data_IF_317797971729
#
_entry.id   IF_317797971729
#
_cell.length_a   1.000
_cell.length_b   1.000
_cell.length_c   1.000
_cell.angle_alpha   90.00
_cell.angle_beta   90.00
_cell.angle_gamma   90.00
#
_symmetry.space_group_name_H-M   'P 1'
#
loop_
_entity.id
_entity.type
_entity.pdbx_description
1 polymer ?
#
# COMPACT_ATOMS: atom_id res chain seq x y z
N UNK A 1 24.66 -15.45 9.45
CA UNK A 1 25.62 -14.62 8.41
C UNK A 1 26.73 -15.04 8.82
N UNK A 2 27.72 -14.18 9.71
CA UNK A 2 28.88 -14.19 10.28
C UNK A 2 29.33 -15.38 10.83
N UNK A 3 28.57 -15.98 11.59
CA UNK A 3 28.64 -17.37 11.83
C UNK A 3 28.32 -18.95 10.94
N UNK A 4 27.94 -18.27 9.94
CA UNK A 4 28.27 -19.08 8.41
C UNK A 4 29.07 -18.79 7.47
N UNK A 5 30.16 -17.76 7.62
CA UNK A 5 31.21 -17.51 6.85
C UNK A 5 30.56 -16.49 5.29
N UNK A 6 28.92 -16.22 5.16
CA UNK A 6 28.57 -15.50 4.51
C UNK A 6 28.86 -13.51 4.78
N UNK A 7 29.43 -12.89 3.95
CA UNK A 7 29.78 -12.12 4.19
C UNK A 7 28.64 -10.89 4.43
N UNK A 8 28.86 -10.69 6.20
CA UNK A 8 27.56 -9.47 6.84
C UNK A 8 27.66 -8.21 5.93
N UNK A 9 26.82 -7.63 5.65
CA UNK A 9 26.66 -6.52 4.84
C UNK A 9 26.39 -5.55 6.48
N UNK A 10 27.29 -4.53 6.62
CA UNK A 10 26.96 -4.00 7.61
C UNK A 10 26.05 -2.25 7.40
N UNK A 11 24.34 -2.86 7.38
CA UNK A 11 23.27 -2.99 7.33
C UNK A 11 22.56 -2.19 8.41
N UNK A 12 21.94 -0.76 8.63
CA UNK A 12 20.78 -0.92 9.72
C UNK A 12 20.18 -1.37 9.45
N UNK A 13 19.45 -1.50 10.78
CA UNK A 13 17.99 -2.18 10.45
C UNK A 13 16.81 -1.33 9.53
N UNK A 14 17.14 -0.29 9.45
CA UNK A 14 16.14 0.84 8.62
C UNK A 14 16.07 0.50 7.12
N UNK A 15 17.40 0.23 6.76
CA UNK A 15 18.27 -0.62 5.59
C UNK A 15 17.90 -2.33 4.99
N UNK A 16 18.07 -2.38 6.00
CA UNK A 16 17.57 -4.22 5.90
C UNK A 16 16.46 -4.08 5.68
N UNK A 17 15.40 -3.45 6.18
CA UNK A 17 14.24 -3.36 6.12
C UNK A 17 13.60 -3.00 4.89
N UNK A 18 14.36 -2.16 4.02
CA UNK A 18 13.89 -1.31 3.16
C UNK A 18 14.00 -2.86 1.87
N UNK A 19 15.58 -3.20 1.72
CA UNK A 19 15.80 -4.63 1.02
C UNK A 19 14.75 -5.66 1.29
N UNK A 20 14.11 -5.63 2.05
CA UNK A 20 13.60 -6.99 2.40
C UNK A 20 12.16 -7.03 1.94
N UNK A 21 11.55 -5.30 1.95
CA UNK A 21 10.55 -5.12 1.43
C UNK A 21 10.66 -5.00 0.03
N UNK A 22 11.99 -4.29 -0.87
CA UNK A 22 12.17 -4.63 -2.13
C UNK A 22 12.21 -5.58 -2.75
N UNK A 23 13.18 -6.60 -2.08
CA UNK A 23 12.85 -7.99 -2.54
C UNK A 23 11.38 -8.52 -2.76
N UNK A 24 10.90 -8.54 -1.97
CA UNK A 24 9.76 -9.23 -1.75
C UNK A 24 7.93 -8.58 -2.82
N UNK A 25 8.74 -7.43 -3.04
CA UNK A 25 7.15 -6.35 -4.14
C UNK A 25 8.19 -6.97 -5.38
N UNK A 26 9.41 -6.95 -5.58
CA UNK A 26 9.82 -7.88 -6.61
C UNK A 26 9.70 -9.03 -7.21
N UNK A 27 9.49 -10.02 -5.78
CA UNK A 27 9.25 -11.26 -6.01
C UNK A 27 7.62 -11.21 -6.67
N UNK A 28 6.35 -10.51 -5.89
CA UNK A 28 5.10 -10.54 -6.41
C UNK A 28 4.94 -10.11 -7.90
N UNK A 29 6.21 -8.92 -7.86
CA UNK A 29 6.24 -8.38 -9.72
C UNK A 29 5.91 -9.23 -10.60
N UNK A 30 7.76 -10.22 -10.13
CA UNK A 30 7.29 -11.18 -11.31
C UNK A 30 6.55 -12.37 -11.18
N UNK A 31 5.61 -12.83 -10.02
CA UNK A 31 4.74 -13.78 -10.18
C UNK A 31 3.81 -12.85 -10.63
N UNK A 32 3.24 -11.44 -10.98
CA UNK A 32 2.52 -10.86 -11.76
C UNK A 32 2.63 -10.64 -12.85
N UNK A 33 4.06 -11.13 -13.20
CA UNK A 33 4.55 -10.55 -14.95
C UNK A 33 4.61 -9.24 -15.09
N UNK A 34 4.59 -8.38 -14.07
CA UNK A 34 4.66 -7.10 -14.03
C UNK A 34 6.06 -6.78 -13.97
N UNK A 35 7.15 -7.57 -13.86
CA UNK A 35 8.42 -7.73 -13.95
C UNK A 35 9.31 -8.78 -14.75
N UNK A 36 10.35 -8.79 -15.21
CA UNK A 36 10.80 -9.90 -15.79
C UNK A 36 11.70 -10.52 -14.87
N UNK A 37 12.92 -11.07 -15.31
CA UNK A 37 13.89 -11.61 -14.33
C UNK A 37 14.25 -10.51 -13.88
N UNK A 38 14.57 -10.37 -12.18
CA UNK A 38 14.95 -9.72 -11.32
C UNK A 38 16.46 -9.95 -10.65
N UNK A 39 17.40 -9.20 -10.40
CA UNK A 39 18.98 -9.76 -9.49
C UNK A 39 19.03 -9.05 -8.85
N UNK A 40 19.69 -9.00 -8.07
CA UNK A 40 20.09 -8.84 -6.40
C UNK A 40 20.20 -7.23 -6.52
N UNK A 41 21.16 -6.62 -7.95
CA UNK A 41 21.64 -5.35 -8.10
C UNK A 41 20.00 -4.57 -8.49
N UNK A 42 19.01 -5.37 -9.03
CA UNK A 42 17.69 -4.66 -8.63
C UNK A 42 17.23 -4.02 -7.41
N UNK A 43 17.43 -5.29 -6.62
CA UNK A 43 16.66 -4.52 -4.83
C UNK A 43 17.38 -3.68 -4.60
N UNK A 44 18.86 -3.27 -4.98
CA UNK A 44 19.56 -2.50 -4.36
C UNK A 44 19.79 -1.03 -5.31
N UNK A 45 18.76 -1.39 -6.22
CA UNK A 45 18.59 -0.08 -7.07
C UNK A 45 17.92 1.05 -6.61
N UNK A 46 18.98 2.37 -6.30
CA UNK A 46 17.81 3.43 -5.95
C UNK A 46 17.15 4.22 -6.66
N UNK A 47 17.26 3.79 -8.18
CA UNK A 47 16.70 4.33 -9.02
C UNK A 47 14.97 3.73 -9.50
N UNK A 48 14.81 2.59 -8.34
CA UNK A 48 13.65 1.98 -8.69
C UNK A 48 13.05 1.55 -10.03
N UNK A 49 13.40 1.43 -10.93
CA UNK A 49 12.70 1.34 -12.44
C UNK A 49 12.22 -0.09 -12.51
N UNK A 50 12.39 -0.97 -11.74
CA UNK A 50 11.48 -2.42 -11.25
C UNK A 50 10.84 -2.35 -10.68
N UNK A 51 9.32 -2.45 -10.42
CA UNK A 51 7.93 -2.31 -9.84
C UNK A 51 7.64 -2.83 -9.80
N UNK A 52 6.28 -3.13 -8.81
CA UNK A 52 4.76 -4.14 -9.03
C UNK A 52 3.86 -2.97 -8.42
N UNK A 53 2.85 -2.87 -8.98
CA UNK A 53 1.34 -2.15 -8.90
C UNK A 53 0.72 -2.83 -8.36
N UNK A 54 0.97 -3.70 -7.42
CA UNK A 54 0.27 -4.93 -6.96
C UNK A 54 0.94 -4.99 -5.37
N UNK A 55 2.18 -4.98 -5.26
CA UNK A 55 2.74 -5.35 -4.22
C UNK A 55 2.55 -4.23 -2.89
N UNK A 56 2.42 -5.23 -1.48
CA UNK A 56 2.58 -4.28 -0.50
C UNK A 56 2.82 -5.36 0.83
N UNK A 57 4.44 -4.57 0.76
CA UNK A 57 5.34 -5.34 1.50
C UNK A 57 5.94 -5.04 3.05
N UNK A 58 5.77 -5.90 4.27
CA UNK A 58 6.01 -4.87 5.57
C UNK A 58 7.63 -5.75 5.89
N UNK A 59 8.29 -5.45 6.54
CA UNK A 59 9.31 -5.91 7.12
C UNK A 59 9.07 -5.80 8.49
N UNK A 60 9.37 -7.15 8.96
CA UNK A 60 9.37 -7.12 10.67
C UNK A 60 10.64 -7.78 11.26
N UNK A 61 11.39 -7.44 12.31
CA UNK A 61 12.31 -7.86 13.24
C UNK A 61 11.90 -9.68 13.43
N UNK A 62 12.38 -10.81 13.55
CA UNK A 62 12.42 -11.51 14.11
C UNK A 62 11.45 -12.63 13.29
N UNK A 63 11.46 -12.13 12.02
CA UNK A 63 10.74 -13.78 11.28
C UNK A 63 11.76 -13.95 9.99
N UNK A 64 11.48 -15.68 10.11
CA UNK A 64 12.58 -15.88 8.88
C UNK A 64 11.79 -16.79 7.72
N UNK A 65 10.88 -16.12 7.53
CA UNK A 65 9.98 -16.60 6.52
C UNK A 65 9.04 -15.08 5.89
N UNK A 66 8.81 -15.18 4.52
CA UNK A 66 7.63 -14.28 4.39
C UNK A 66 6.57 -14.75 4.15
N UNK A 67 5.31 -13.99 4.86
CA UNK A 67 3.75 -14.38 5.02
C UNK A 67 3.16 -13.59 3.74
N UNK A 68 2.40 -14.27 2.95
CA UNK A 68 1.82 -13.65 1.51
C UNK A 68 0.17 -13.67 2.26
N UNK A 69 -0.34 -12.57 1.39
CA UNK A 69 -2.01 -12.62 1.33
C UNK A 69 -1.95 -11.82 0.02
N UNK A 70 -2.83 -12.87 0.01
CA UNK A 70 -3.36 -12.35 -2.23
C UNK A 70 -4.55 -11.85 -2.09
N UNK A 71 -4.87 -11.13 -2.13
CA UNK A 71 -6.14 -10.04 -2.22
C UNK A 71 -6.93 -9.82 -3.94
N UNK A 72 -7.92 -10.19 -3.86
CA UNK A 72 -8.42 -9.97 -5.25
C UNK A 72 -10.19 -10.77 -5.88
N UNK A 73 -10.49 -10.87 -6.83
CA UNK A 73 -11.46 -10.81 -7.25
C UNK A 73 -11.60 -12.32 -7.99
N UNK A 74 -12.23 -12.97 -7.82
CA UNK A 74 -12.57 -14.52 -8.68
C UNK A 74 -13.85 -14.57 -9.06
N UNK A 75 -14.11 -15.65 -10.36
CA UNK A 75 -15.35 -15.67 -11.03
C UNK A 75 -15.85 -16.85 -10.28
N UNK A 76 -16.91 -16.95 -10.42
CA UNK A 76 -17.77 -17.95 -8.84
C UNK A 76 -17.38 -17.75 -7.27
N UNK A 77 -16.44 -16.69 -7.11
CA UNK A 77 -16.79 -16.36 -5.29
C UNK A 77 -17.98 -15.99 -5.00
N UNK A 78 -18.18 -16.81 -3.94
CA UNK A 78 -19.69 -16.43 -2.97
C UNK A 78 -19.50 -15.45 -2.08
N UNK A 79 -18.45 -15.03 -2.13
CA UNK A 79 -18.20 -13.02 -1.53
C UNK A 79 -18.79 -12.02 -1.87
N UNK A 80 -19.29 -11.82 -0.71
CA UNK A 80 -20.21 -10.26 -1.06
C UNK A 80 -19.17 -9.39 -0.93
N UNK A 81 -18.05 -9.31 -0.61
CA UNK A 81 -16.95 -8.22 -0.77
C UNK A 81 -16.26 -8.38 -2.21
N UNK A 82 -15.87 -7.19 -2.61
CA UNK A 82 -14.95 -7.41 -3.39
C UNK A 82 -13.13 -6.43 -3.33
N UNK A 83 -13.00 -6.16 -4.37
CA UNK A 83 -11.73 -5.57 -4.32
C UNK A 83 -11.08 -4.73 -5.20
N UNK A 84 -11.47 -3.78 -5.04
CA UNK A 84 -10.65 -2.22 -6.10
C UNK A 84 -8.73 -2.19 -6.11
N UNK A 85 -8.27 -1.85 -7.03
CA UNK A 85 -6.77 -1.16 -6.74
C UNK A 85 -6.80 0.23 -7.52
N UNK A 86 -6.26 1.03 -6.75
CA UNK A 86 -5.15 2.14 -7.16
C UNK A 86 -3.96 2.16 -6.77
N UNK A 87 -3.20 2.74 -7.83
CA UNK A 87 -2.03 3.23 -7.43
C UNK A 87 -1.63 4.81 -7.61
N UNK A 88 -1.35 5.35 -6.37
CA UNK A 88 -0.74 6.96 -6.06
C UNK A 88 0.04 7.24 -6.96
N UNK A 89 0.29 7.85 -7.66
CA UNK A 89 1.26 8.67 -7.88
C UNK A 89 2.59 9.22 -6.77
N UNK A 90 1.91 9.87 -6.08
CA UNK A 90 2.39 10.28 -4.78
C UNK A 90 1.41 10.49 -3.54
N UNK A 91 1.84 10.94 -2.40
CA UNK A 91 1.22 11.26 -1.33
C UNK A 91 -0.30 11.74 -0.95
N UNK A 92 -0.41 12.51 -1.96
CA UNK A 92 -1.53 13.83 -2.77
C UNK A 92 -2.42 13.43 -3.42
N UNK A 93 -1.98 12.21 -4.51
CA UNK A 93 -2.87 11.42 -5.07
C UNK A 93 -4.35 11.01 -5.09
N UNK A 94 -4.77 11.75 -4.42
CA UNK A 94 -6.24 10.65 -4.17
C UNK A 94 -7.12 10.78 -5.22
N UNK A 95 -7.29 11.51 -6.61
CA UNK A 95 -7.81 11.69 -7.73
C UNK A 95 -7.70 9.97 -8.17
N UNK A 96 -6.51 9.31 -8.36
CA UNK A 96 -5.98 8.00 -8.42
C UNK A 96 -6.91 6.79 -7.96
N UNK A 97 -7.03 6.88 -6.67
CA UNK A 97 -8.18 6.58 -5.97
C UNK A 97 -9.46 6.76 -5.93
N UNK A 98 -9.61 8.13 -6.27
CA UNK A 98 -11.31 8.49 -6.42
C UNK A 98 -11.43 7.55 -7.81
N UNK A 99 -10.86 7.37 -8.67
CA UNK A 99 -11.06 7.09 -10.07
C UNK A 99 -11.90 5.85 -9.92
N UNK A 100 -10.65 4.72 -9.18
CA UNK A 100 -10.75 3.48 -9.02
C UNK A 100 -11.90 3.13 -8.33
N UNK A 101 -12.51 4.13 -7.33
CA UNK A 101 -13.70 3.52 -6.71
C UNK A 101 -14.82 3.76 -7.74
N UNK A 102 -14.80 5.07 -8.85
CA UNK A 102 -16.13 4.97 -9.54
C UNK A 102 -15.84 3.93 -10.40
N UNK A 103 -15.02 3.50 -10.96
CA UNK A 103 -14.83 2.41 -11.29
C UNK A 103 -15.50 1.09 -11.35
N UNK A 104 -15.42 0.78 -9.72
CA UNK A 104 -15.96 -0.14 -9.07
C UNK A 104 -17.16 0.25 -8.36
N UNK A 105 -17.93 1.13 -8.77
CA UNK A 105 -19.24 1.46 -9.01
C UNK A 105 -19.28 2.37 -7.12
N UNK A 106 -18.30 2.79 -6.81
CA UNK A 106 -18.68 3.66 -5.25
C UNK A 106 -17.97 5.04 -5.71
N UNK A 107 -19.03 5.56 -5.79
CA UNK A 107 -19.24 7.42 -6.20
C UNK A 107 -18.39 8.18 -5.36
N UNK A 108 -17.38 8.96 -5.55
CA UNK A 108 -16.39 9.58 -5.25
C UNK A 108 -16.34 10.61 -5.83
N UNK A 109 -17.32 11.59 -7.24
CA UNK A 109 -16.89 12.22 -8.40
C UNK A 109 -16.72 13.28 -7.41
N UNK A 110 -17.51 13.89 -5.75
CA UNK A 110 -17.58 14.96 -5.64
C UNK A 110 -16.02 14.88 -4.28
N UNK A 111 -14.65 14.40 -5.03
CA UNK A 111 -14.00 14.36 -3.98
C UNK A 111 -13.84 14.08 -2.91
N UNK A 112 -15.07 13.25 -2.64
CA UNK A 112 -15.44 12.46 -1.61
C UNK A 112 -16.53 10.95 -1.40
N UNK A 113 -16.54 10.10 -0.81
CA UNK A 113 -17.59 8.96 -0.88
C UNK A 113 -18.89 9.64 -0.80
N UNK A 114 -20.16 8.85 -1.44
CA UNK A 114 -21.45 9.46 -1.38
C UNK A 114 -21.82 9.00 -0.03
N UNK A 115 -23.12 9.33 0.44
CA UNK A 115 -23.65 7.94 1.44
C UNK A 115 -23.40 6.39 1.74
N UNK A 116 -23.97 6.63 0.16
CA UNK A 116 -24.37 5.46 -0.39
C UNK A 116 -22.70 4.39 -0.34
N UNK A 117 -22.12 5.04 -0.95
CA UNK A 117 -21.08 4.24 -1.48
C UNK A 117 -19.77 4.12 0.53
N UNK A 118 -19.85 4.58 1.17
CA UNK A 118 -19.06 4.97 2.19
C UNK A 118 -19.97 3.94 3.18
N UNK A 119 -21.24 3.63 3.24
CA UNK A 119 -21.63 2.61 3.80
C UNK A 119 -21.11 1.31 3.57
N UNK A 120 -20.76 1.44 2.35
CA UNK A 120 -20.06 0.35 1.59
C UNK A 120 -18.16 -0.58 1.90
N UNK A 121 -17.80 0.74 2.07
CA UNK A 121 -16.64 0.30 2.50
C UNK A 121 -16.05 -0.81 3.47
N UNK A 122 -15.10 -1.27 3.57
CA UNK A 122 -14.65 -1.94 4.77
C UNK A 122 -13.33 -1.67 5.03
N UNK A 123 -12.55 -1.50 4.22
CA UNK A 123 -11.31 -0.50 4.32
C UNK A 123 -10.59 -0.29 3.10
N UNK A 124 -9.11 0.28 3.60
CA UNK A 124 -8.39 0.71 2.61
C UNK A 124 -6.93 0.57 3.27
N UNK A 125 -6.36 -0.29 2.29
CA UNK A 125 -4.55 -1.32 2.39
C UNK A 125 -3.78 -0.02 1.69
N UNK A 126 -3.21 1.08 2.37
CA UNK A 126 -2.07 1.56 1.16
C UNK A 126 -0.41 1.78 1.59
N UNK A 127 0.27 1.62 0.59
CA UNK A 127 1.24 1.62 1.11
C UNK A 127 1.36 3.26 0.87
N UNK A 128 2.63 4.07 1.62
CA UNK A 128 3.13 4.91 1.65
C UNK A 128 4.71 5.47 1.29
N UNK A 129 5.57 5.90 -0.01
CA UNK A 129 6.85 6.00 0.15
C UNK A 129 6.92 7.47 1.31
N UNK A 130 7.65 7.66 1.71
CA UNK A 130 8.23 8.78 2.59
C UNK A 130 9.92 8.89 2.11
N UNK A 131 10.53 7.93 1.21
CA UNK A 131 11.97 8.32 -0.03
C UNK A 131 11.55 8.97 -1.35
N UNK A 132 10.47 9.34 -1.38
CA UNK A 132 10.35 10.12 -2.75
C UNK A 132 11.63 11.08 -2.90
N UNK A 133 12.89 10.26 -3.82
CA UNK A 133 13.74 10.97 -4.16
C UNK A 133 14.50 12.06 -3.38
N UNK A 134 15.21 11.43 -2.48
CA UNK A 134 16.33 12.32 -1.88
C UNK A 134 17.19 13.07 -2.50
N UNK A 135 17.56 12.39 -4.01
CA UNK A 135 18.37 13.04 -5.14
C UNK A 135 17.73 13.87 -6.28
N UNK A 136 16.54 13.87 -6.44
CA UNK A 136 16.19 13.61 -7.23
C UNK A 136 14.51 14.87 -7.59
N UNK A 137 14.09 15.17 -6.93
CA UNK A 137 13.69 16.47 -6.52
C UNK A 137 13.97 17.49 -5.92
N UNK A 138 13.68 18.73 -5.89
CA UNK A 138 13.93 19.75 -5.48
C UNK A 138 14.26 19.84 -3.68
N UNK A 139 15.66 20.64 -3.40
CA UNK A 139 15.15 20.33 -1.71
C UNK A 139 14.24 21.12 -1.06
N UNK A 140 13.08 21.07 -1.45
CA UNK A 140 11.57 21.41 -0.85
C UNK A 140 10.66 20.24 -0.50
N UNK A 141 11.33 18.84 -1.00
CA UNK A 141 10.50 17.73 -1.14
C UNK A 141 11.31 16.77 -0.35
N UNK A 142 12.87 16.95 0.34
CA UNK A 142 14.06 16.26 1.19
C UNK A 142 13.69 16.40 2.66
N UNK A 143 12.88 15.33 2.82
CA UNK A 143 12.78 14.89 4.35
C UNK A 143 14.04 15.04 4.90
N UNK A 144 14.59 16.01 6.17
CA UNK A 144 15.43 16.14 6.95
C UNK A 144 15.46 16.10 8.28
N UNK A 145 14.17 15.99 9.32
CA UNK A 145 13.79 15.63 10.14
C UNK A 145 14.29 14.48 11.03
N UNK A 146 14.97 14.61 11.79
CA UNK A 146 15.86 13.51 12.93
C UNK A 146 15.20 12.89 13.66
N UNK A 147 14.14 13.58 14.16
CA UNK A 147 12.80 13.18 14.99
C UNK A 147 11.97 12.32 14.44
N UNK A 148 11.51 12.39 13.43
CA UNK A 148 10.36 11.34 12.98
C UNK A 148 10.80 11.23 11.56
N UNK A 149 10.64 9.29 11.57
CA UNK A 149 10.97 8.35 10.11
C UNK A 149 10.18 9.44 9.01
N UNK A 150 11.06 9.61 8.40
CA UNK A 150 10.06 9.62 6.67
C UNK A 150 8.65 8.92 6.30
N UNK A 151 9.20 7.40 6.46
CA UNK A 151 8.37 6.34 6.84
C UNK A 151 6.66 6.75 7.53
N UNK A 152 6.87 7.22 8.84
CA UNK A 152 5.72 7.98 9.56
C UNK A 152 4.98 9.08 8.97
N UNK A 153 5.82 9.82 8.46
CA UNK A 153 5.18 11.05 7.79
C UNK A 153 4.12 10.78 6.41
N UNK A 154 5.04 9.75 5.78
CA UNK A 154 4.49 9.63 4.74
C UNK A 154 3.08 8.60 5.10
N UNK A 155 3.01 7.65 5.49
CA UNK A 155 2.19 7.49 6.18
C UNK A 155 0.88 8.58 6.26
N UNK A 156 1.20 9.02 7.56
CA UNK A 156 0.39 10.01 7.96
C UNK A 156 -0.16 11.08 6.83
N UNK A 157 0.63 11.59 6.10
CA UNK A 157 -0.19 12.17 5.26
C UNK A 157 -1.17 11.16 3.93
N UNK A 158 -0.43 9.77 3.63
CA UNK A 158 -1.55 8.89 2.64
C UNK A 158 -2.47 8.60 3.21
N UNK A 159 -2.81 8.72 5.15
CA UNK A 159 -3.72 8.52 5.74
C UNK A 159 -5.05 9.74 5.70
N UNK A 160 -4.32 10.91 5.83
CA UNK A 160 -4.91 11.90 5.63
C UNK A 160 -5.62 12.15 4.37
N UNK A 161 -5.04 12.19 3.05
CA UNK A 161 -5.39 12.15 1.96
C UNK A 161 -6.43 11.46 1.68
N UNK A 162 -6.15 9.81 2.25
CA UNK A 162 -6.70 8.85 1.92
C UNK A 162 -8.76 9.08 2.91
N UNK A 163 -8.51 9.90 4.14
CA UNK A 163 -9.55 9.83 5.26
C UNK A 163 -10.12 11.33 4.43
N UNK A 164 -10.00 12.02 4.13
CA UNK A 164 -10.59 12.80 3.63
C UNK A 164 -11.58 12.57 2.05
N UNK A 165 -10.68 11.74 1.50
CA UNK A 165 -11.48 11.15 0.06
C UNK A 165 -12.99 10.16 0.50
N UNK A 166 -12.69 9.61 2.01
CA UNK A 166 -13.79 8.23 2.49
C UNK A 166 -14.43 8.64 3.06
N UNK A 167 -14.26 9.55 4.16
CA UNK A 167 -14.69 10.61 5.50
C UNK A 167 -14.27 9.55 6.49
N UNK A 168 -15.24 10.42 7.59
CA UNK A 168 -15.06 9.95 9.24
C UNK A 168 -16.11 9.23 9.19
N UNK A 169 -16.05 8.29 9.42
CA UNK A 169 -16.84 7.37 10.16
C UNK A 169 -16.94 5.66 10.50
N UNK A 170 -17.03 5.30 11.92
CA UNK A 170 -17.63 3.93 12.32
C UNK A 170 -16.66 3.09 12.03
N UNK A 171 -17.24 1.96 12.33
CA UNK A 171 -16.48 0.67 12.52
C UNK A 171 -16.27 0.26 10.51
N UNK A 172 -16.79 1.18 9.89
CA UNK A 172 -16.62 0.95 8.50
C UNK A 172 -15.72 1.65 7.71
N UNK A 173 -14.35 2.82 8.44
CA UNK A 173 -13.61 3.49 8.22
C UNK A 173 -12.08 3.43 8.13
N UNK A 174 -12.25 1.62 8.13
CA UNK A 174 -10.36 1.39 8.75
C UNK A 174 -9.11 1.39 7.53
N UNK A 175 -8.63 2.32 7.19
CA UNK A 175 -7.34 3.40 6.64
C UNK A 175 -6.37 2.25 7.30
N UNK A 176 -5.51 1.18 6.74
CA UNK A 176 -4.56 0.74 7.21
C UNK A 176 -3.29 1.47 6.03
N UNK A 177 -1.98 2.13 6.66
CA UNK A 177 -1.17 2.78 5.88
C UNK A 177 -0.03 2.21 6.08
N UNK A 178 0.98 1.43 5.65
CA UNK A 178 2.30 1.07 5.75
C UNK A 178 3.23 1.68 4.81
N UNK A 179 4.21 2.32 5.56
CA UNK A 179 5.40 2.84 5.45
C UNK A 179 6.19 1.81 4.78
N UNK A 180 7.70 2.79 3.66
CA UNK A 180 8.17 2.24 3.31
C UNK A 180 7.71 1.20 1.58
N UNK A 181 7.96 2.19 0.61
CA UNK A 181 7.25 1.90 -0.63
C UNK A 181 7.94 1.18 -1.78
N UNK A 182 9.60 0.68 -0.98
CA UNK A 182 10.97 0.53 -2.05
C UNK A 182 10.19 -0.76 -3.01
N UNK A 183 10.33 -0.42 -4.39
CA UNK A 183 9.40 -0.88 -5.85
C UNK A 183 8.00 -1.29 -5.70
N UNK A 184 7.02 -0.76 -4.71
CA UNK A 184 6.05 -0.83 -4.63
C UNK A 184 5.11 0.60 -4.79
N UNK A 185 5.08 -0.15 -6.34
CA UNK A 185 4.34 1.51 -7.51
C UNK A 185 5.27 2.79 -7.94
N UNK A 186 4.82 3.74 -7.88
CA UNK A 186 6.35 4.94 -8.47
C UNK A 186 7.10 5.06 -6.87
N UNK A 187 8.39 6.01 -7.55
CA UNK A 187 8.68 6.81 -6.59
C UNK A 187 8.00 7.57 -6.03
N UNK A 188 7.67 7.80 -4.34
CA UNK A 188 6.66 8.87 -4.16
C UNK A 188 5.35 8.40 -3.39
N UNK A 189 4.81 7.39 -4.59
CA UNK A 189 3.23 7.35 -4.52
C UNK A 189 3.21 5.33 -3.31
N UNK A 190 2.15 4.89 -3.88
CA UNK A 190 2.51 3.69 -3.75
C UNK A 190 1.00 2.79 -3.94
N UNK A 191 0.68 1.33 -3.91
CA UNK A 191 -0.39 0.70 -4.38
C UNK A 191 -1.64 1.08 -3.11
N UNK A 192 -3.05 1.36 -3.56
CA UNK A 192 -3.99 1.24 -2.64
C UNK A 192 -5.02 0.34 -3.25
N UNK A 193 -4.86 -0.86 -2.08
CA UNK A 193 -6.31 -1.85 -1.97
C UNK A 193 -7.44 -1.53 -1.30
N UNK A 194 -8.65 -1.21 -2.14
CA UNK A 194 -9.88 -0.92 -1.20
C UNK A 194 -10.85 -2.19 -1.29
N UNK A 195 -11.20 -2.43 -0.14
CA UNK A 195 -12.44 -3.39 -0.06
C UNK A 195 -13.54 -3.12 0.23
N UNK A 196 -15.00 -3.53 -0.25
CA UNK A 196 -16.18 -2.84 -0.14
C UNK A 196 -16.97 -4.01 -0.29
N UNK A 197 -18.03 -3.87 0.20
CA UNK A 197 -19.48 -4.74 -0.07
C UNK A 197 -20.04 -4.49 -1.11
N UNK A 198 -20.36 -5.80 -2.03
CA UNK A 198 -21.19 -5.57 -2.98
C UNK A 198 -22.99 -5.49 -2.71
N UNK A 199 -22.93 -5.49 -1.43
CA UNK A 199 -24.59 -5.37 -0.65
C UNK A 199 -24.74 -4.00 -0.05
N UNK A 200 -25.78 -3.96 -0.39
CA UNK A 200 -26.13 -2.26 -0.30
C UNK A 200 -27.09 -2.41 0.85
N UNK A 201 -26.62 -1.40 1.85
CA UNK A 201 -27.00 -1.13 3.32
C UNK A 201 -26.34 -1.65 4.39
N UNK A 202 -27.33 -1.79 5.14
CA UNK A 202 -27.00 -2.48 6.57
C UNK A 202 -26.90 -4.05 7.02
N UNK A 203 -27.74 -4.91 5.71
CA UNK A 203 -27.32 -6.37 5.75
C UNK A 203 -25.87 -6.76 6.10
N UNK A 204 -24.90 -6.41 5.70
CA UNK A 204 -23.56 -6.92 5.97
C UNK A 204 -23.00 -6.62 7.25
N UNK A 205 -23.41 -4.74 7.42
CA UNK A 205 -23.01 -4.79 9.35
C UNK A 205 -24.04 -5.34 9.79
N UNK A 206 -25.45 -6.32 10.02
CA UNK A 206 -25.77 -6.55 10.68
C UNK A 206 -25.79 -7.64 10.95
N UNK A 207 -24.75 -8.30 9.36
CA UNK A 207 -24.16 -9.67 9.55
C UNK A 207 -23.02 -9.84 10.79
N UNK A 208 -21.92 -8.51 10.28
CA UNK A 208 -20.31 -8.67 11.05
C UNK A 208 -21.15 -7.99 12.52
N UNK A 209 -21.85 -7.14 12.82
CA UNK A 209 -22.36 -7.17 14.21
C UNK A 209 -22.98 -7.95 15.02
N UNK A 210 -23.39 -8.53 14.50
CA UNK A 210 -24.48 -10.11 15.08
C UNK A 210 -23.33 -11.48 15.21
N UNK A 211 -22.42 -11.55 14.56
CA UNK A 211 -21.42 -12.49 14.19
C UNK A 211 -19.99 -12.41 14.56
N UNK A 212 -20.02 -12.38 15.68
CA UNK A 212 -18.89 -12.27 16.98
C UNK A 212 -19.06 -11.97 18.10
#
# INVERSE_FOLDING_TARGET
ARAAGAPALALTSAESAGLSRGASALGVGSATGEVGRVAPEDVCSALLRLRSDMAAASARPGLSRSEVLVIGNATGSASTLRAARAVMADAADVASVARALGEAGLDASAGRLSANAHERLVCALAKADGAAALDQLPLAGRWTDSDARASQFACARVGGALRRLVGDAGPAGRIYVSGGAEHQGPPGGGPVCIIFSCLLGDAFWRHVREGY
#
